data_IF_995674367702
#
_entry.id   IF_995674367702
#
_cell.length_a   1.000
_cell.length_b   1.000
_cell.length_c   1.000
_cell.angle_alpha   90.00
_cell.angle_beta   90.00
_cell.angle_gamma   90.00
#
_symmetry.space_group_name_H-M   'P 1'
#
loop_
_entity.id
_entity.type
_entity.pdbx_description
1 polymer ?
#
# COMPACT_ATOMS: atom_id res chain seq x y z
N UNK A 1 2.49 -14.04 -44.52
CA UNK A 1 2.94 -13.11 -44.91
C UNK A 1 4.33 -12.05 -43.96
N UNK A 2 5.26 -12.45 -43.56
CA UNK A 2 6.22 -11.36 -42.83
C UNK A 2 6.30 -10.52 -43.58
N UNK A 3 5.84 -9.41 -42.66
CA UNK A 3 5.90 -7.62 -43.33
C UNK A 3 7.79 -7.98 -43.62
N UNK A 4 7.59 -7.21 -44.02
CA UNK A 4 9.29 -6.77 -44.98
C UNK A 4 10.22 -5.81 -43.72
N UNK A 5 9.62 -5.18 -42.68
CA UNK A 5 10.02 -4.52 -41.67
C UNK A 5 10.69 -5.60 -41.10
N UNK A 6 10.09 -6.61 -40.58
CA UNK A 6 10.87 -7.83 -39.55
C UNK A 6 11.85 -7.91 -40.00
N UNK A 7 12.34 -8.76 -41.37
CA UNK A 7 13.92 -8.85 -41.78
C UNK A 7 14.78 -7.46 -41.56
N UNK A 8 14.62 -6.05 -41.48
CA UNK A 8 15.99 -5.21 -41.24
C UNK A 8 16.35 -5.25 -39.81
N UNK A 9 15.32 -4.95 -38.74
CA UNK A 9 15.97 -5.30 -37.55
C UNK A 9 17.04 -6.38 -36.61
N UNK A 10 16.51 -7.88 -36.75
CA UNK A 10 17.30 -8.87 -36.61
C UNK A 10 18.56 -8.59 -37.97
N UNK A 11 18.51 -9.00 -39.04
CA UNK A 11 19.95 -8.48 -39.44
C UNK A 11 20.80 -7.55 -38.87
N UNK A 12 20.54 -6.10 -38.87
CA UNK A 12 20.76 -4.93 -37.81
C UNK A 12 21.44 -5.77 -36.54
N UNK A 13 20.56 -6.37 -35.52
CA UNK A 13 21.06 -6.81 -34.09
C UNK A 13 21.99 -8.01 -34.46
N UNK A 14 22.12 -8.96 -35.37
CA UNK A 14 23.11 -9.66 -35.82
C UNK A 14 24.30 -9.20 -36.13
N UNK A 15 24.51 -7.96 -37.01
CA UNK A 15 26.04 -6.79 -37.11
C UNK A 15 26.33 -6.15 -35.98
N UNK A 16 25.21 -6.18 -35.20
CA UNK A 16 25.60 -5.07 -34.04
C UNK A 16 26.43 -6.52 -33.03
N UNK A 17 25.72 -7.68 -32.45
CA UNK A 17 26.35 -8.70 -31.51
C UNK A 17 27.63 -9.02 -32.75
N UNK A 18 27.60 -9.11 -34.13
CA UNK A 18 28.75 -9.72 -34.71
C UNK A 18 29.89 -8.65 -34.34
N UNK A 19 29.95 -7.31 -34.77
CA UNK A 19 30.58 -6.00 -34.36
C UNK A 19 31.27 -6.01 -32.94
N UNK A 20 30.56 -6.42 -31.79
CA UNK A 20 30.69 -6.10 -30.44
C UNK A 20 31.61 -6.93 -29.77
N UNK A 21 31.64 -8.51 -30.53
CA UNK A 21 33.12 -8.98 -30.36
C UNK A 21 34.50 -8.27 -30.54
N UNK A 22 34.43 -7.56 -31.62
CA UNK A 22 35.60 -7.01 -32.11
C UNK A 22 36.12 -5.80 -31.41
N UNK A 23 37.13 -5.27 -31.41
CA UNK A 23 37.97 -3.59 -30.89
C UNK A 23 37.67 -3.42 -32.40
N UNK A 24 37.30 -1.81 -32.01
CA UNK A 24 37.01 -0.83 -33.44
C UNK A 24 38.23 -1.19 -34.61
N UNK A 25 39.01 -0.99 -33.90
CA UNK A 25 40.49 -1.06 -35.01
C UNK A 25 40.80 -2.02 -36.06
N UNK A 26 39.79 -3.34 -35.63
CA UNK A 26 39.88 -4.35 -35.91
C UNK A 26 38.59 -4.70 -37.44
N UNK A 27 37.79 -3.94 -36.55
CA UNK A 27 36.77 -3.36 -37.86
C UNK A 27 36.85 -3.62 -39.39
N UNK A 28 36.41 -4.32 -40.51
CA UNK A 28 36.39 -3.75 -42.08
C UNK A 28 35.45 -2.57 -42.34
N UNK A 29 34.60 -2.41 -41.27
CA UNK A 29 33.28 -1.72 -41.63
C UNK A 29 33.24 -0.53 -40.20
N UNK A 30 32.24 0.70 -40.23
CA UNK A 30 32.60 1.35 -39.54
C UNK A 30 30.73 0.75 -39.07
N UNK A 31 30.79 0.69 -37.52
CA UNK A 31 28.95 0.49 -37.02
C UNK A 31 28.60 1.48 -36.57
N UNK A 32 28.68 2.97 -36.59
CA UNK A 32 27.84 3.77 -37.00
C UNK A 32 26.54 4.01 -37.62
N UNK A 33 26.50 3.32 -39.17
CA UNK A 33 25.54 3.54 -39.80
C UNK A 33 24.66 2.88 -38.89
N UNK A 34 25.14 1.52 -38.70
CA UNK A 34 24.25 0.46 -38.31
C UNK A 34 23.67 1.13 -36.69
N UNK A 35 24.15 1.56 -35.87
CA UNK A 35 23.75 2.04 -34.63
C UNK A 35 22.74 2.86 -35.32
N UNK A 36 23.13 3.53 -36.03
CA UNK A 36 21.99 4.94 -36.18
C UNK A 36 20.69 4.55 -36.99
N UNK A 37 20.80 3.23 -37.94
CA UNK A 37 19.80 2.58 -38.66
C UNK A 37 18.81 2.02 -37.67
N UNK A 38 19.75 1.35 -36.34
CA UNK A 38 18.61 0.62 -35.76
C UNK A 38 18.13 1.66 -34.22
N UNK A 39 18.41 2.47 -34.52
CA UNK A 39 18.13 4.08 -33.63
C UNK A 39 16.64 4.29 -34.24
N UNK A 40 16.82 4.12 -35.45
CA UNK A 40 15.64 4.98 -36.15
C UNK A 40 14.46 3.55 -36.15
N UNK A 41 14.51 2.73 -36.25
CA UNK A 41 13.85 1.54 -36.49
C UNK A 41 13.05 1.64 -34.92
N UNK A 42 13.76 1.32 -33.94
CA UNK A 42 13.50 1.47 -32.61
C UNK A 42 12.60 2.67 -31.86
N UNK A 43 13.10 3.82 -32.93
CA UNK A 43 12.28 5.05 -32.56
C UNK A 43 10.52 4.81 -33.20
N UNK A 44 10.74 4.18 -34.43
CA UNK A 44 9.59 4.26 -35.28
C UNK A 44 8.51 3.20 -35.06
N UNK A 45 9.35 2.14 -34.40
CA UNK A 45 8.08 0.87 -34.37
C UNK A 45 8.31 0.29 -32.99
N UNK A 46 9.27 0.86 -32.09
CA UNK A 46 9.59 -0.20 -30.97
C UNK A 46 10.53 -1.71 -30.71
N UNK A 47 10.82 -2.46 -30.37
CA UNK A 47 11.11 -3.23 -30.16
C UNK A 47 10.20 -4.67 -29.31
N UNK A 48 10.23 -5.77 -30.50
CA UNK A 48 9.42 -6.57 -29.95
C UNK A 48 10.52 -7.54 -28.66
N UNK A 49 9.46 -8.40 -27.64
CA UNK A 49 9.95 -8.90 -26.67
C UNK A 49 11.40 -9.17 -26.67
N UNK A 50 11.63 -10.10 -28.25
CA UNK A 50 12.78 -10.98 -28.71
C UNK A 50 13.62 -9.99 -28.63
N UNK A 51 13.44 -8.65 -29.55
CA UNK A 51 14.43 -8.02 -30.23
C UNK A 51 15.09 -7.43 -28.82
N UNK A 52 14.37 -6.78 -27.77
CA UNK A 52 14.37 -6.43 -26.44
C UNK A 52 15.07 -7.08 -25.60
N UNK A 53 15.12 -8.18 -25.54
CA UNK A 53 15.96 -9.53 -24.91
C UNK A 53 17.65 -9.40 -25.34
N UNK A 54 17.49 -9.49 -26.65
CA UNK A 54 19.02 -9.48 -27.28
C UNK A 54 19.60 -8.29 -27.21
N UNK A 55 18.80 -6.97 -27.31
CA UNK A 55 19.35 -5.57 -27.18
C UNK A 55 19.71 -5.57 -25.79
N UNK A 56 19.15 -6.00 -24.94
CA UNK A 56 19.91 -5.62 -23.55
C UNK A 56 20.97 -7.02 -23.39
N UNK A 57 20.52 -7.92 -23.89
CA UNK A 57 21.93 -8.88 -23.29
C UNK A 57 23.24 -7.90 -24.39
N UNK A 58 22.88 -7.53 -25.78
CA UNK A 58 23.97 -6.30 -25.71
C UNK A 58 24.81 -5.60 -25.22
N UNK A 59 23.96 -4.38 -24.60
CA UNK A 59 24.00 -3.57 -23.60
C UNK A 59 24.25 -3.79 -22.16
N UNK A 60 23.90 -4.92 -21.92
CA UNK A 60 24.58 -5.26 -20.58
C UNK A 60 25.76 -6.49 -20.34
N UNK A 61 26.04 -7.14 -21.28
CA UNK A 61 27.84 -7.45 -21.70
C UNK A 61 28.85 -6.78 -21.78
N UNK A 62 29.91 -6.61 -21.55
CA UNK A 62 31.28 -6.43 -21.83
C UNK A 62 30.98 -6.74 -23.38
N UNK A 63 31.78 -5.19 -23.82
CA UNK A 63 31.39 -5.56 -25.41
C UNK A 63 32.71 -4.77 -26.19
N UNK A 64 32.75 -4.67 -27.19
CA UNK A 64 33.81 -3.24 -27.76
C UNK A 64 32.86 -2.12 -28.84
N UNK A 65 31.37 -2.10 -28.42
CA UNK A 65 30.99 -1.18 -28.82
C UNK A 65 30.90 0.16 -27.98
N UNK A 66 31.25 1.36 -28.55
CA UNK A 66 31.82 3.22 -27.94
C UNK A 66 30.59 3.16 -27.27
N UNK A 67 31.06 3.79 -25.97
CA UNK A 67 29.91 4.79 -25.10
C UNK A 67 28.84 5.61 -25.40
N UNK A 68 28.94 5.96 -26.59
CA UNK A 68 27.84 6.85 -27.54
C UNK A 68 26.85 5.88 -27.98
N UNK A 69 27.66 5.33 -28.87
CA UNK A 69 26.45 3.95 -29.18
C UNK A 69 25.36 3.41 -28.63
N UNK A 70 26.33 2.73 -27.60
CA UNK A 70 25.66 1.81 -26.37
C UNK A 70 24.41 2.97 -25.69
N UNK A 71 24.51 4.21 -25.45
CA UNK A 71 23.74 5.01 -24.85
C UNK A 71 22.63 5.56 -25.85
N UNK A 72 22.94 5.60 -27.16
CA UNK A 72 21.71 6.06 -28.06
C UNK A 72 21.16 4.83 -28.01
N UNK A 73 21.38 3.41 -28.04
CA UNK A 73 20.67 2.25 -28.12
C UNK A 73 19.43 2.52 -26.84
N UNK A 74 20.42 2.62 -25.79
CA UNK A 74 19.61 2.67 -24.25
C UNK A 74 18.47 3.69 -24.45
N UNK A 75 18.67 4.81 -25.47
CA UNK A 75 17.75 6.12 -25.00
C UNK A 75 16.50 6.06 -25.99
N UNK A 76 16.29 5.13 -27.11
CA UNK A 76 15.56 4.21 -28.21
C UNK A 76 14.96 3.38 -27.64
N UNK A 77 15.51 2.51 -26.75
CA UNK A 77 14.62 1.10 -26.20
C UNK A 77 13.49 0.93 -25.85
N UNK A 78 12.75 1.57 -26.87
CA UNK A 78 10.85 1.54 -26.28
C UNK A 78 10.22 -0.02 -26.86
N UNK A 79 9.85 -0.54 -25.55
CA UNK A 79 8.82 -1.84 -25.75
C UNK A 79 8.07 -1.51 -26.90
N UNK A 80 7.24 -2.30 -27.17
CA UNK A 80 6.24 -2.09 -28.14
C UNK A 80 5.51 -3.65 -27.84
N UNK A 81 5.39 -4.00 -26.46
CA UNK A 81 4.99 -4.87 -25.33
C UNK A 81 5.21 -5.01 -24.04
N UNK A 82 5.11 -6.37 -23.38
CA UNK A 82 5.05 -6.05 -22.34
C UNK A 82 6.60 -6.56 -21.89
N UNK A 83 7.37 -6.00 -20.86
CA UNK A 83 8.92 -6.35 -20.47
C UNK A 83 8.47 -7.87 -19.43
N UNK A 84 9.58 -8.88 -20.10
CA UNK A 84 9.52 -9.84 -18.82
C UNK A 84 10.83 -9.87 -18.35
N UNK A 85 10.38 -10.51 -17.36
CA UNK A 85 11.07 -10.98 -16.08
C UNK A 85 12.53 -11.25 -16.25
N UNK A 86 12.79 -11.70 -16.75
CA UNK A 86 14.40 -12.01 -17.16
C UNK A 86 15.13 -11.23 -17.88
N UNK A 87 14.54 -10.10 -19.12
CA UNK A 87 14.92 -8.73 -19.23
C UNK A 87 15.31 -7.73 -18.03
N UNK A 88 14.42 -7.73 -17.38
CA UNK A 88 13.97 -6.96 -16.13
C UNK A 88 15.58 -7.41 -15.40
N UNK A 89 15.25 -8.62 -14.71
CA UNK A 89 16.48 -9.07 -14.35
C UNK A 89 18.57 -9.27 -14.79
N UNK A 90 18.31 -8.95 -15.78
CA UNK A 90 19.35 -8.84 -16.67
C UNK A 90 20.27 -7.15 -16.61
N UNK A 91 19.24 -6.67 -16.66
CA UNK A 91 19.27 -5.43 -16.62
C UNK A 91 19.71 -4.92 -14.70
N UNK A 92 19.09 -5.45 -13.91
CA UNK A 92 19.56 -5.19 -12.45
C UNK A 92 20.45 -6.03 -12.17
N UNK A 93 20.84 -6.83 -12.81
CA UNK A 93 22.41 -7.97 -12.82
C UNK A 93 23.45 -7.05 -13.23
N UNK A 94 23.29 -6.32 -14.06
CA UNK A 94 23.80 -5.20 -14.97
C UNK A 94 24.96 -3.99 -14.03
N UNK A 95 23.78 -3.81 -12.59
CA UNK A 95 23.76 -2.30 -11.92
C UNK A 95 24.89 -3.20 -10.70
N UNK A 96 25.71 -1.73 -10.51
CA UNK A 96 26.84 -1.66 -9.20
C UNK A 96 28.18 -1.69 -10.21
N UNK A 97 29.27 -1.64 -8.92
CA UNK A 97 30.40 -2.08 -9.37
C UNK A 97 31.29 -4.06 -10.12
N UNK A 98 31.87 -3.70 -11.45
CA UNK A 98 32.29 -4.76 -11.19
C UNK A 98 33.25 -4.76 -12.96
N UNK A 99 34.26 -5.58 -12.98
CA UNK A 99 35.06 -5.92 -14.55
C UNK A 99 33.86 -6.22 -15.34
N UNK A 100 32.91 -6.99 -15.49
CA UNK A 100 31.53 -7.44 -16.47
C UNK A 100 30.55 -6.56 -16.72
N UNK A 101 30.66 -5.43 -15.59
CA UNK A 101 29.36 -4.67 -15.85
C UNK A 101 29.57 -3.20 -16.31
N UNK A 102 28.50 -3.22 -17.44
CA UNK A 102 28.62 -1.77 -17.67
C UNK A 102 28.93 -0.17 -17.26
N UNK A 103 29.40 0.86 -17.77
CA UNK A 103 29.93 1.78 -17.19
C UNK A 103 28.55 2.99 -16.25
N UNK A 104 28.71 3.42 -15.36
CA UNK A 104 28.04 3.72 -14.21
C UNK A 104 26.61 4.89 -15.09
N UNK A 105 27.53 5.60 -16.00
CA UNK A 105 26.77 6.57 -16.82
C UNK A 105 25.44 5.75 -17.76
N UNK A 106 26.07 4.44 -18.21
CA UNK A 106 24.77 3.89 -18.72
C UNK A 106 24.12 3.03 -17.79
N UNK A 107 24.25 2.57 -16.51
CA UNK A 107 23.47 2.07 -15.26
C UNK A 107 22.54 2.98 -15.13
N UNK A 108 22.71 4.09 -14.93
CA UNK A 108 22.11 5.63 -14.89
C UNK A 108 20.75 5.14 -16.02
N UNK A 109 21.09 5.37 -17.49
CA UNK A 109 20.09 5.07 -18.25
C UNK A 109 19.18 3.95 -18.53
N UNK A 110 19.95 2.76 -17.95
CA UNK A 110 18.76 1.54 -17.85
C UNK A 110 18.18 1.83 -16.66
N UNK A 111 18.33 2.37 -15.40
CA UNK A 111 17.05 3.21 -14.05
C UNK A 111 16.71 3.86 -14.96
N UNK A 112 16.67 4.86 -15.39
CA UNK A 112 15.64 5.72 -15.91
C UNK A 112 14.76 4.72 -17.11
N UNK A 113 15.25 4.29 -17.58
CA UNK A 113 14.77 3.24 -18.81
C UNK A 113 13.73 2.14 -17.47
N UNK A 114 14.18 2.01 -16.73
CA UNK A 114 13.33 0.84 -15.91
C UNK A 114 12.08 1.41 -15.15
N UNK A 115 12.71 3.06 -14.41
CA UNK A 115 11.37 3.82 -14.16
C UNK A 115 10.45 4.25 -15.18
N UNK A 116 10.69 4.04 -16.58
CA UNK A 116 9.91 4.75 -17.84
C UNK A 116 8.67 3.46 -17.96
N UNK A 117 9.70 2.41 -17.75
CA UNK A 117 8.73 0.88 -18.45
C UNK A 117 8.23 0.34 -17.52
N UNK A 118 8.18 1.15 -16.29
CA UNK A 118 7.48 0.09 -15.30
C UNK A 118 6.19 -0.23 -14.80
N UNK A 119 5.22 0.10 -15.69
CA UNK A 119 4.12 0.12 -16.26
C UNK A 119 3.58 -1.00 -17.21
N UNK A 120 4.72 -1.43 -17.78
CA UNK A 120 4.61 -2.15 -18.88
C UNK A 120 5.46 -3.55 -18.48
N UNK A 121 5.98 -3.73 -17.33
CA UNK A 121 6.74 -5.24 -17.16
C UNK A 121 5.19 -6.43 -16.76
N UNK A 122 5.60 -7.37 -17.47
CA UNK A 122 4.85 -8.43 -16.95
C UNK A 122 4.37 -8.75 -15.51
N UNK A 123 5.64 -8.60 -14.91
CA UNK A 123 5.47 -9.00 -13.98
C UNK A 123 5.99 -7.96 -12.53
N UNK A 124 5.88 -6.77 -11.94
CA UNK A 124 5.87 -5.82 -11.28
C UNK A 124 6.68 -6.28 -9.97
N UNK A 125 6.62 -7.35 -9.69
CA UNK A 125 7.32 -7.93 -8.30
C UNK A 125 8.45 -8.29 -8.08
N UNK A 126 8.98 -8.89 -9.51
CA UNK A 126 10.37 -8.83 -9.87
C UNK A 126 11.52 -7.57 -8.79
N UNK A 127 11.00 -6.80 -9.53
CA UNK A 127 11.87 -5.63 -8.80
C UNK A 127 11.84 -5.87 -7.42
N UNK A 128 10.36 -6.24 -6.84
CA UNK A 128 10.17 -6.32 -5.12
C UNK A 128 10.97 -7.60 -4.20
N UNK A 129 11.74 -7.95 -5.53
CA UNK A 129 11.99 -9.61 -5.19
C UNK A 129 13.86 -9.11 -5.15
N UNK A 130 13.85 -8.28 -5.95
CA UNK A 130 15.18 -7.38 -6.03
C UNK A 130 15.71 -6.51 -5.63
N UNK A 131 14.81 -6.00 -4.60
CA UNK A 131 14.74 -4.80 -3.75
C UNK A 131 15.91 -4.67 -3.05
N UNK A 132 16.80 -5.77 -2.69
CA UNK A 132 18.05 -5.74 -2.01
C UNK A 132 19.27 -5.24 -2.35
N UNK A 133 18.95 -5.72 -3.73
CA UNK A 133 20.13 -5.43 -4.72
C UNK A 133 20.16 -3.74 -5.08
N UNK A 134 19.38 -3.77 -5.01
CA UNK A 134 18.68 -2.07 -6.13
C UNK A 134 19.12 -1.19 -4.77
N UNK A 135 18.64 -1.96 -3.32
CA UNK A 135 18.67 -1.01 -2.20
C UNK A 135 20.02 -1.02 -1.74
N UNK A 136 21.43 -1.73 -2.12
CA UNK A 136 22.50 -1.73 -1.68
C UNK A 136 23.50 -0.43 -2.20
N UNK A 137 22.80 -0.43 -3.19
CA UNK A 137 23.39 0.62 -4.41
C UNK A 137 23.37 2.21 -3.85
N UNK A 138 22.40 2.42 -3.15
CA UNK A 138 22.26 3.64 -2.65
C UNK A 138 23.45 4.86 -2.78
N UNK A 139 24.47 4.00 -1.80
CA UNK A 139 25.75 4.59 -2.10
C UNK A 139 26.55 5.38 -3.17
N UNK A 140 26.35 4.68 -3.56
CA UNK A 140 26.84 4.83 -5.16
C UNK A 140 26.16 6.16 -6.14
N UNK A 141 27.08 7.53 -5.57
CA UNK A 141 26.57 8.54 -6.14
C UNK A 141 25.94 8.83 -7.46
N UNK A 142 26.69 8.04 -8.52
CA UNK A 142 26.50 8.24 -9.71
C UNK A 142 24.96 8.20 -10.61
N UNK A 143 24.34 6.82 -9.71
CA UNK A 143 23.34 5.93 -10.37
C UNK A 143 22.09 6.30 -8.98
N UNK A 144 22.21 7.20 -8.12
CA UNK A 144 21.48 7.11 -6.88
C UNK A 144 20.28 7.86 -7.30
N UNK A 145 20.36 9.06 -7.90
CA UNK A 145 18.94 9.80 -8.21
C UNK A 145 18.14 8.89 -8.73
N UNK A 146 18.44 8.11 -9.74
CA UNK A 146 17.54 6.96 -10.20
C UNK A 146 16.93 5.87 -10.08
N UNK A 147 18.11 5.43 -9.04
CA UNK A 147 17.82 4.47 -7.69
C UNK A 147 16.82 4.70 -6.92
N UNK A 148 16.81 6.10 -6.60
CA UNK A 148 15.85 6.42 -5.22
C UNK A 148 14.00 6.97 -5.97
N UNK A 149 14.27 6.70 -7.34
CA UNK A 149 13.41 6.86 -8.48
C UNK A 149 12.25 5.67 -8.12
N UNK A 150 13.53 4.52 -8.79
CA UNK A 150 12.40 3.20 -8.84
C UNK A 150 12.67 2.54 -7.75
N UNK A 151 13.42 2.97 -6.65
CA UNK A 151 12.70 2.40 -5.22
C UNK A 151 11.54 2.75 -4.77
N UNK A 152 11.58 4.49 -5.27
CA UNK A 152 9.84 4.72 -4.70
C UNK A 152 8.65 4.28 -5.00
N UNK A 153 8.70 3.70 -6.61
CA UNK A 153 8.10 3.13 -7.14
C UNK A 153 7.91 1.67 -6.72
N UNK A 154 9.03 0.68 -6.44
CA UNK A 154 8.80 -0.73 -5.77
C UNK A 154 8.31 -0.66 -4.33
N UNK A 155 8.99 0.13 -3.41
CA UNK A 155 9.26 0.34 -2.20
C UNK A 155 7.65 -0.32 -1.83
N UNK A 156 7.40 -0.98 -0.65
CA UNK A 156 6.36 -1.46 -0.24
C UNK A 156 6.45 -2.05 1.64
N UNK A 157 5.46 -1.78 2.56
CA UNK A 157 5.63 -2.11 3.58
C UNK A 157 6.95 -3.39 4.17
N UNK A 158 6.75 -4.29 3.05
CA UNK A 158 8.05 -5.40 3.45
C UNK A 158 9.32 -4.86 3.19
N UNK A 159 9.94 -3.97 2.29
CA UNK A 159 10.98 -3.33 2.02
C UNK A 159 11.22 -2.50 3.52
N UNK A 160 9.92 -1.21 3.93
CA UNK A 160 10.55 -0.77 5.05
C UNK A 160 10.81 -1.38 6.65
N UNK A 161 12.71 -1.80 6.46
CA UNK A 161 13.11 -2.61 7.59
C UNK A 161 13.44 -1.59 8.56
N UNK A 162 13.87 -1.27 9.76
CA UNK A 162 14.70 -0.81 10.57
C UNK A 162 16.18 -0.26 10.18
N UNK A 163 16.65 -1.55 9.77
CA UNK A 163 18.20 -1.45 9.06
C UNK A 163 18.53 -0.03 7.53
N UNK A 164 17.07 -0.72 7.18
CA UNK A 164 17.24 0.10 5.73
C UNK A 164 16.59 1.99 5.98
N UNK A 165 15.66 2.30 7.20
CA UNK A 165 15.29 3.38 7.38
C UNK A 165 16.86 3.88 8.16
N UNK A 166 17.54 3.35 9.29
CA UNK A 166 19.05 3.80 9.68
C UNK A 166 19.50 3.94 8.37
N UNK A 167 19.86 3.11 7.54
CA UNK A 167 20.95 3.45 6.30
C UNK A 167 20.69 4.49 5.71
N UNK A 168 19.31 4.92 5.12
CA UNK A 168 18.88 6.11 4.53
C UNK A 168 19.51 7.57 4.97
N UNK A 169 18.60 7.26 6.70
CA UNK A 169 18.57 8.18 7.31
C UNK A 169 20.40 9.05 7.42
N UNK A 170 21.44 7.90 7.81
CA UNK A 170 23.03 8.01 7.89
C UNK A 170 23.56 8.36 6.23
N UNK A 171 22.77 7.85 5.52
CA UNK A 171 23.51 8.35 3.81
C UNK A 171 22.67 10.06 4.06
N UNK A 172 21.63 10.04 4.22
CA UNK A 172 20.99 11.56 4.18
C UNK A 172 22.00 12.75 4.66
N UNK A 173 22.36 12.37 6.16
CA UNK A 173 23.35 12.86 7.07
C UNK A 173 24.86 12.93 6.31
N UNK A 174 25.17 12.17 5.83
CA UNK A 174 26.63 11.99 5.26
C UNK A 174 26.48 12.67 3.63
N UNK A 175 25.24 13.00 3.23
CA UNK A 175 25.61 13.51 1.72
C UNK A 175 24.88 15.09 2.10
N UNK A 176 24.86 15.69 3.14
CA UNK A 176 24.79 16.93 3.57
C UNK A 176 22.95 17.21 3.09
N UNK A 177 22.21 16.34 3.26
CA UNK A 177 20.67 16.77 2.66
C UNK A 177 20.48 16.49 1.04
N UNK A 178 20.76 15.10 0.90
CA UNK A 178 20.46 15.01 -0.96
C UNK A 178 18.70 14.63 -1.02
N UNK A 179 17.96 15.27 -2.14
CA UNK A 179 16.70 15.59 -1.98
C UNK A 179 16.36 14.30 -2.95
N UNK A 180 16.76 13.60 -3.46
CA UNK A 180 16.47 12.59 -3.97
C UNK A 180 16.29 11.31 -2.89
N UNK A 181 17.07 11.37 -1.79
CA UNK A 181 16.62 10.37 -0.38
C UNK A 181 16.46 10.71 0.05
N UNK A 182 15.96 12.47 0.71
CA UNK A 182 14.83 13.06 1.00
C UNK A 182 13.34 12.82 0.16
N UNK A 183 13.69 12.31 -0.86
CA UNK A 183 12.32 11.83 -1.78
C UNK A 183 11.59 10.25 -1.16
N UNK A 184 12.93 9.69 -1.60
CA UNK A 184 12.67 8.07 -0.48
C UNK A 184 12.42 8.01 0.42
N UNK A 185 13.04 8.97 1.36
CA UNK A 185 12.55 9.10 2.88
C UNK A 185 10.92 9.32 3.39
N UNK A 186 10.66 10.28 2.61
CA UNK A 186 9.03 10.34 2.48
C UNK A 186 8.62 9.50 2.11
N UNK A 187 8.77 8.59 1.35
CA UNK A 187 7.97 7.06 0.56
C UNK A 187 7.90 6.14 1.96
N UNK A 188 9.47 5.85 2.29
CA UNK A 188 9.53 4.87 4.01
C UNK A 188 8.62 5.14 5.05
N UNK A 189 8.50 7.16 5.17
CA UNK A 189 7.50 7.82 6.12
C UNK A 189 5.93 7.21 6.20
N UNK A 190 5.42 7.37 4.81
CA UNK A 190 3.83 6.58 4.55
C UNK A 190 3.94 5.35 5.37
N UNK A 191 4.57 4.32 5.10
CA UNK A 191 4.63 3.01 5.81
C UNK A 191 4.86 2.83 7.03
N UNK A 192 6.18 3.52 7.80
CA UNK A 192 6.37 3.43 9.36
C UNK A 192 6.54 5.07 9.75
N UNK A 193 5.94 6.13 9.90
CA UNK A 193 5.63 7.40 10.59
C UNK A 193 6.24 7.56 11.78
N UNK A 194 5.99 6.81 12.00
CA UNK A 194 6.59 6.69 13.51
C UNK A 194 8.56 6.26 14.17
N UNK A 195 8.92 5.52 12.16
CA UNK A 195 10.57 5.54 12.24
C UNK A 195 11.40 6.55 12.24
N UNK A 196 10.82 7.86 11.97
CA UNK A 196 11.26 8.92 11.31
C UNK A 196 11.31 10.45 12.01
N UNK A 197 10.13 10.13 12.82
CA UNK A 197 10.11 11.54 14.18
C UNK A 197 9.72 10.81 15.25
N UNK A 198 10.89 10.79 15.91
CA UNK A 198 10.70 10.74 18.09
C UNK A 198 9.89 11.63 18.56
N UNK A 199 9.03 12.81 18.10
CA UNK A 199 9.06 13.41 18.77
C UNK A 199 7.16 13.43 18.39
N UNK A 200 6.14 12.86 19.58
CA UNK A 200 4.79 12.61 19.58
C UNK A 200 4.14 14.11 19.80
N UNK A 201 5.09 14.97 19.48
CA UNK A 201 4.40 16.54 20.03
C UNK A 201 4.54 16.84 18.64
N UNK A 202 4.90 16.80 17.68
CA UNK A 202 5.28 16.79 16.30
C UNK A 202 4.63 16.32 15.82
N UNK A 203 4.52 15.15 16.00
CA UNK A 203 3.03 14.25 15.09
C UNK A 203 1.81 14.72 15.61
N UNK A 204 1.57 14.90 16.72
CA UNK A 204 0.19 15.63 17.01
C UNK A 204 -0.29 17.00 16.33
N UNK A 205 0.52 17.43 16.17
CA UNK A 205 0.75 18.99 15.17
C UNK A 205 0.73 19.05 13.55
N UNK A 206 1.33 17.31 13.15
CA UNK A 206 1.26 17.22 12.00
C UNK A 206 -0.45 16.68 11.58
N UNK A 207 -0.60 16.07 12.18
CA UNK A 207 -2.29 15.64 12.13
C UNK A 207 -2.79 16.91 11.89
N UNK A 208 -3.41 17.60 13.06
CA UNK A 208 -4.31 19.09 13.12
C UNK A 208 -3.43 19.86 11.84
N UNK A 209 -2.22 19.35 11.27
CA UNK A 209 -2.28 20.29 10.03
C UNK A 209 -2.68 19.48 8.75
N UNK A 210 -3.05 18.26 8.66
CA UNK A 210 -3.24 17.68 7.56
C UNK A 210 -4.53 17.26 7.84
N UNK A 211 -5.59 17.49 8.69
CA UNK A 211 -6.76 17.45 9.22
C UNK A 211 -7.29 18.65 8.60
N UNK A 212 -6.77 19.88 8.68
CA UNK A 212 -7.11 21.22 8.06
C UNK A 212 -6.94 20.78 6.95
N UNK A 213 -6.31 20.60 5.82
CA UNK A 213 -6.51 20.18 4.97
C UNK A 213 -7.78 19.21 4.20
N UNK A 214 -7.59 18.20 4.85
CA UNK A 214 -8.61 17.09 4.19
C UNK A 214 -10.04 18.06 4.62
N UNK A 215 -10.28 19.02 5.56
CA UNK A 215 -11.63 19.92 6.09
C UNK A 215 -12.17 20.57 4.42
N UNK A 216 -11.06 21.05 3.77
CA UNK A 216 -11.36 21.46 2.46
C UNK A 216 -11.64 20.83 1.34
N UNK A 217 -11.19 19.41 1.61
CA UNK A 217 -11.49 18.75 0.25
C UNK A 217 -13.26 17.64 -0.02
N UNK A 218 -13.61 17.76 1.46
CA UNK A 218 -14.21 16.64 1.74
C UNK A 218 -15.84 17.27 1.05
N UNK A 219 -16.09 18.03 0.43
CA UNK A 219 -17.21 18.69 -0.38
C UNK A 219 -17.39 18.24 -1.49
N UNK A 220 -16.78 17.27 -1.99
CA UNK A 220 -16.95 16.85 -3.25
C UNK A 220 -16.88 15.20 -4.00
N UNK A 221 -16.32 14.40 -2.71
CA UNK A 221 -16.44 12.88 -3.66
C UNK A 221 -17.74 11.61 -2.43
N UNK A 222 -17.86 10.97 -4.02
CA UNK A 222 -19.08 9.71 -3.46
C UNK A 222 -18.33 9.02 -2.66
N UNK A 223 -19.17 8.25 -1.44
CA UNK A 223 -17.67 7.82 -0.73
C UNK A 223 -17.81 6.61 -1.33
N UNK A 224 -17.15 5.52 -1.96
CA UNK A 224 -16.82 3.83 -1.96
C UNK A 224 -16.77 3.63 -0.56
N UNK A 225 -17.89 2.48 0.44
CA UNK A 225 -17.74 1.87 1.42
C UNK A 225 -17.02 0.49 1.41
N UNK A 226 -15.66 0.75 0.59
CA UNK A 226 -14.53 -0.09 0.05
C UNK A 226 -13.43 0.54 0.72
N UNK A 227 -12.83 1.17 1.22
CA UNK A 227 -11.72 2.09 2.18
C UNK A 227 -12.45 2.32 3.48
N UNK A 228 -11.14 2.19 3.86
CA UNK A 228 -11.26 2.33 5.88
C UNK A 228 -11.48 4.41 5.67
N UNK A 229 -12.94 4.03 6.69
CA UNK A 229 -13.20 4.99 6.96
C UNK A 229 -12.45 6.05 7.78
N UNK A 230 -11.58 6.61 7.68
CA UNK A 230 -11.17 7.34 9.00
C UNK A 230 -11.80 9.11 9.11
N UNK A 231 -13.18 8.51 8.67
CA UNK A 231 -14.22 9.95 8.62
C UNK A 231 -15.28 9.77 9.65
N UNK A 232 -15.52 8.58 10.47
CA UNK A 232 -16.31 8.17 10.91
C UNK A 232 -16.34 8.51 12.35
N UNK A 233 -14.61 8.71 12.82
CA UNK A 233 -14.11 9.50 13.96
C UNK A 233 -14.42 11.33 13.45
N UNK A 234 -14.90 11.63 12.67
CA UNK A 234 -15.85 12.84 12.73
C UNK A 234 -17.15 12.80 12.95
N UNK A 235 -18.27 12.06 13.04
CA UNK A 235 -19.70 12.27 13.42
C UNK A 235 -19.87 12.10 14.83
N UNK A 236 -18.90 11.74 15.46
CA UNK A 236 -19.41 11.87 17.05
C UNK A 236 -18.64 12.73 17.66
N UNK A 237 -19.26 13.80 17.49
CA UNK A 237 -18.43 14.97 18.19
C UNK A 237 -18.06 15.03 19.77
N UNK A 238 -18.28 14.00 20.03
CA UNK A 238 -18.01 13.68 21.62
C UNK A 238 -17.06 12.34 21.60
N UNK A 239 -17.55 11.17 20.96
CA UNK A 239 -17.12 9.45 21.08
C UNK A 239 -15.29 9.64 20.01
N UNK A 240 -14.69 11.11 19.77
CA UNK A 240 -13.24 10.69 19.27
C UNK A 240 -11.75 10.13 20.14
N UNK A 241 -12.85 10.02 21.13
CA UNK A 241 -11.96 9.67 22.28
C UNK A 241 -11.96 7.89 22.48
N UNK A 242 -13.28 7.34 21.98
CA UNK A 242 -13.72 6.14 22.46
C UNK A 242 -13.08 4.88 21.07
N UNK A 243 -13.17 5.38 20.11
CA UNK A 243 -13.40 4.41 18.98
C UNK A 243 -11.70 4.68 18.47
N UNK A 244 -11.38 4.21 18.37
CA UNK A 244 -9.33 4.23 17.83
C UNK A 244 -10.28 3.56 16.07
N UNK A 245 -9.27 4.30 15.25
CA UNK A 245 -9.05 4.26 14.09
C UNK A 245 -8.48 2.76 13.58
N UNK A 246 -9.60 2.49 12.29
CA UNK A 246 -8.74 0.98 12.38
C UNK A 246 -7.69 0.89 11.82
N UNK A 247 -6.77 0.13 12.48
CA UNK A 247 -5.32 0.03 12.59
C UNK A 247 -4.91 -1.07 12.68
N UNK A 248 -4.10 -1.65 12.28
CA UNK A 248 -3.41 -3.01 12.00
C UNK A 248 -1.82 -3.11 12.20
N UNK A 249 -1.39 -3.21 13.79
CA UNK A 249 -0.12 -3.10 14.12
C UNK A 249 0.35 -4.67 13.76
N UNK A 250 1.55 -4.55 13.17
CA UNK A 250 2.17 -5.76 13.47
C UNK A 250 1.81 -6.65 12.41
N UNK A 251 1.32 -6.61 11.31
CA UNK A 251 1.20 -7.39 9.81
C UNK A 251 2.01 -8.03 9.75
N UNK A 252 1.69 -9.51 9.39
CA UNK A 252 2.94 -10.36 8.86
C UNK A 252 3.13 -10.67 7.22
N UNK A 253 4.11 -10.82 6.94
CA UNK A 253 4.33 -10.77 5.53
C UNK A 253 3.40 -11.07 4.47
N UNK A 254 2.63 -12.01 4.72
CA UNK A 254 2.00 -12.31 3.82
C UNK A 254 0.17 -11.95 3.18
N UNK A 255 0.08 -11.46 4.71
CA UNK A 255 -0.88 -10.81 5.04
C UNK A 255 -1.55 -9.37 4.25
N UNK A 256 -2.70 -9.01 4.54
CA UNK A 256 -3.16 -7.67 3.43
C UNK A 256 -3.76 -6.93 4.46
N UNK A 257 -3.84 -6.04 4.97
CA UNK A 257 -4.38 -5.28 5.90
C UNK A 257 -5.77 -4.42 5.36
N UNK A 258 -6.80 -4.21 6.39
CA UNK A 258 -7.96 -4.29 5.70
C UNK A 258 -8.13 -2.33 5.07
N UNK A 259 -6.69 -1.46 5.43
CA UNK A 259 -6.38 -0.17 4.93
C UNK A 259 -5.75 -0.12 3.48
N UNK A 260 -5.36 -1.44 3.32
CA UNK A 260 -4.86 -1.23 1.83
C UNK A 260 -5.75 -1.58 1.02
N UNK A 261 -7.11 -2.06 1.06
CA UNK A 261 -8.51 -2.49 0.81
C UNK A 261 -8.78 -1.23 -0.30
N UNK A 262 -9.62 -0.68 -1.38
CA UNK A 262 -10.23 0.29 -1.86
C UNK A 262 -11.40 0.00 -2.92
N UNK A 263 -11.78 -1.43 -2.85
CA UNK A 263 -12.84 -1.92 -4.16
C UNK A 263 -13.00 -3.24 -3.64
N UNK A 264 -14.18 -3.47 -3.95
CA UNK A 264 -14.86 -4.60 -3.88
C UNK A 264 -14.07 -5.93 -4.38
N UNK A 265 -13.17 -5.67 -5.50
CA UNK A 265 -12.59 -6.29 -5.83
C UNK A 265 -11.36 -6.93 -5.20
N UNK A 266 -10.97 -5.75 -5.17
CA UNK A 266 -9.44 -5.82 -3.53
C UNK A 266 -10.16 -6.75 -2.45
N UNK A 267 -11.15 -6.66 -1.82
CA UNK A 267 -11.48 -7.37 -0.52
C UNK A 267 -11.58 -8.91 -0.94
N UNK A 268 -12.12 -9.23 -1.81
CA UNK A 268 -12.77 -10.22 -2.40
C UNK A 268 -11.61 -11.34 -2.93
N UNK A 269 -10.73 -10.71 -3.25
CA UNK A 269 -9.48 -11.69 -3.72
C UNK A 269 -8.45 -11.60 -2.85
N UNK A 270 -8.10 -10.46 -1.76
CA UNK A 270 -7.75 -10.67 -0.48
C UNK A 270 -8.33 -10.98 0.87
N UNK A 271 -9.70 -11.17 0.79
CA UNK A 271 -10.26 -12.03 1.81
C UNK A 271 -10.13 -12.50 2.93
N UNK A 272 -9.27 -14.23 2.69
CA UNK A 272 -8.23 -15.00 3.78
C UNK A 272 -7.15 -14.55 4.11
N UNK A 273 -5.93 -13.18 3.49
CA UNK A 273 -5.29 -12.85 3.46
C UNK A 273 -5.18 -11.83 4.70
N UNK A 274 -6.59 -11.25 5.02
CA UNK A 274 -6.49 -10.01 5.55
C UNK A 274 -6.17 -10.03 6.94
N UNK A 275 -5.57 -9.82 7.48
CA UNK A 275 -5.28 -9.80 8.68
C UNK A 275 -6.01 -8.40 9.74
N UNK A 276 -6.53 -9.24 10.62
CA UNK A 276 -7.56 -8.49 11.76
C UNK A 276 -6.88 -7.13 12.39
N UNK A 277 -7.67 -6.22 12.38
CA UNK A 277 -7.24 -4.78 12.68
C UNK A 277 -6.53 -5.05 14.19
N UNK A 278 -5.63 -4.44 14.77
CA UNK A 278 -5.47 -4.82 16.47
C UNK A 278 -6.55 -4.11 17.17
N UNK A 279 -7.50 -2.92 16.72
CA UNK A 279 -8.40 -2.30 17.21
C UNK A 279 -9.38 -2.79 16.81
N UNK A 280 -10.23 -4.13 17.01
CA UNK A 280 -11.31 -4.06 16.83
C UNK A 280 -12.47 -3.92 16.83
N UNK A 281 -12.44 -3.13 17.83
CA UNK A 281 -13.60 -2.51 18.68
C UNK A 281 -14.45 -1.53 17.51
N UNK A 282 -13.38 -0.59 16.64
CA UNK A 282 -13.32 -0.06 15.49
C UNK A 282 -14.50 -0.77 14.13
N UNK A 283 -14.74 -1.82 14.53
CA UNK A 283 -15.89 -2.90 13.78
C UNK A 283 -17.49 -2.40 14.31
N UNK A 284 -17.53 -1.38 14.83
CA UNK A 284 -18.50 -0.48 15.63
C UNK A 284 -19.04 0.42 14.42
N UNK A 285 -17.98 1.14 14.07
CA UNK A 285 -18.37 2.27 13.02
C UNK A 285 -18.00 1.94 11.63
N UNK A 286 -17.02 1.64 11.19
CA UNK A 286 -16.07 0.89 9.99
C UNK A 286 -16.79 0.17 9.32
N UNK A 287 -17.06 0.51 7.99
CA UNK A 287 -18.20 -0.11 7.29
C UNK A 287 -17.38 -1.47 6.81
N UNK A 288 -16.34 -1.00 6.25
CA UNK A 288 -15.17 -1.80 5.72
C UNK A 288 -15.09 -3.48 6.54
N UNK A 289 -14.81 -2.80 7.86
CA UNK A 289 -14.28 -3.86 9.19
C UNK A 289 -15.65 -4.62 9.27
N UNK A 290 -16.88 -4.06 9.39
CA UNK A 290 -17.87 -4.58 9.30
C UNK A 290 -18.05 -5.93 8.15
N UNK A 291 -18.07 -5.57 7.08
CA UNK A 291 -17.99 -6.37 5.65
C UNK A 291 -16.95 -7.48 5.97
N UNK A 292 -15.75 -7.59 6.20
CA UNK A 292 -14.84 -8.18 6.18
C UNK A 292 -15.32 -9.44 7.75
N UNK A 293 -15.83 -8.53 8.60
CA UNK A 293 -15.88 -9.44 9.62
C UNK A 293 -17.79 -10.50 9.40
N UNK A 294 -18.16 -10.01 8.72
CA UNK A 294 -19.77 -10.81 8.37
C UNK A 294 -19.27 -11.67 7.29
N UNK A 295 -18.22 -11.57 6.43
CA UNK A 295 -17.82 -12.65 5.46
C UNK A 295 -17.08 -13.59 6.03
N UNK A 296 -15.73 -13.17 7.04
CA UNK A 296 -15.59 -13.79 7.60
C UNK A 296 -15.10 -13.74 9.21
N UNK A 297 -16.10 -14.61 9.91
CA UNK A 297 -16.12 -14.61 11.33
C UNK A 297 -15.20 -14.88 11.97
N UNK A 298 -14.87 -14.45 12.94
CA UNK A 298 -13.68 -14.44 13.88
C UNK A 298 -14.08 -15.30 15.02
N UNK A 299 -14.25 -15.46 15.90
CA UNK A 299 -14.37 -16.25 17.28
C UNK A 299 -13.35 -15.47 18.51
N UNK A 300 -12.13 -15.63 17.90
CA UNK A 300 -11.08 -14.58 19.47
C UNK A 300 -11.61 -13.16 18.83
N UNK A 301 -11.69 -12.93 17.65
CA UNK A 301 -12.70 -11.25 17.35
C UNK A 301 -13.27 -11.04 18.24
N UNK A 302 -14.78 -11.98 18.18
CA UNK A 302 -15.62 -11.69 18.27
C UNK A 302 -15.61 -11.35 20.02
N UNK A 303 -15.04 -12.40 20.95
CA UNK A 303 -14.39 -12.13 21.84
C UNK A 303 -13.83 -10.98 22.45
N UNK A 304 -13.15 -10.66 21.57
CA UNK A 304 -12.19 -9.70 21.99
C UNK A 304 -12.71 -8.12 21.76
N UNK A 305 -13.91 -8.09 21.06
CA UNK A 305 -14.84 -7.10 21.11
C UNK A 305 -16.01 -7.33 22.17
N UNK A 306 -16.55 -8.40 22.88
CA UNK A 306 -17.60 -8.33 23.89
C UNK A 306 -16.24 -8.60 25.43
N UNK A 307 -15.29 -8.78 25.47
CA UNK A 307 -14.58 -8.27 26.65
C UNK A 307 -14.49 -6.76 26.91
N UNK A 308 -13.64 -6.03 25.56
CA UNK A 308 -14.14 -4.98 25.70
C UNK A 308 -14.93 -3.91 25.92
N UNK A 309 -16.58 -4.65 25.43
CA UNK A 309 -17.85 -4.06 25.86
C UNK A 309 -18.07 -3.94 27.09
N UNK A 310 -17.85 -5.30 27.67
CA UNK A 310 -18.07 -5.47 29.12
C UNK A 310 -17.30 -4.86 30.15
N UNK A 311 -15.75 -4.47 30.12
CA UNK A 311 -14.52 -3.81 30.85
C UNK A 311 -15.04 -2.15 30.56
N UNK A 312 -15.91 -1.74 29.66
CA UNK A 312 -15.92 -0.44 29.12
C UNK A 312 -17.84 -0.05 30.27
N UNK A 313 -18.80 -1.20 30.21
CA UNK A 313 -19.55 -1.05 31.29
C UNK A 313 -19.36 -1.34 32.68
N UNK A 314 -18.71 -2.25 32.73
CA UNK A 314 -17.47 -2.01 34.19
C UNK A 314 -17.25 -0.66 35.13
N UNK A 315 -16.40 -0.17 33.99
CA UNK A 315 -16.16 0.94 34.11
C UNK A 315 -16.84 2.08 34.92
N UNK A 316 -17.97 2.06 33.82
CA UNK A 316 -19.28 3.46 34.38
C UNK A 316 -19.72 2.94 35.42
N UNK A 317 -20.25 1.54 35.72
CA UNK A 317 -21.13 1.10 36.68
C UNK A 317 -19.84 1.24 38.18
N UNK A 318 -18.43 1.05 38.24
CA UNK A 318 -17.55 1.28 39.50
C UNK A 318 -17.61 3.11 39.59
N UNK A 319 -18.15 4.06 38.61
CA UNK A 319 -18.26 5.54 38.81
C UNK A 319 -16.70 5.93 37.84
N UNK A 320 -16.00 5.07 37.29
CA UNK A 320 -14.19 5.43 36.76
C UNK A 320 -14.70 5.80 35.43
N UNK A 321 -15.62 5.94 34.64
CA UNK A 321 -16.36 6.66 33.64
C UNK A 321 -17.71 7.06 33.48
N UNK A 322 -17.59 8.27 32.45
CA UNK A 322 -18.84 8.81 32.96
C UNK A 322 -20.18 8.05 31.80
N UNK A 323 -21.65 7.90 32.06
CA UNK A 323 -22.59 7.74 31.86
C UNK A 323 -22.85 8.32 29.70
N UNK A 324 -22.13 9.89 29.86
CA UNK A 324 -22.64 10.26 28.70
C UNK A 324 -21.57 8.97 27.42
N UNK A 325 -20.34 8.62 27.67
CA UNK A 325 -19.95 7.23 27.35
C UNK A 325 -20.40 6.32 26.41
N UNK A 326 -21.49 5.83 27.14
CA UNK A 326 -22.39 4.82 26.87
C UNK A 326 -23.67 5.39 26.15
N UNK A 327 -24.16 6.32 26.34
CA UNK A 327 -24.76 7.11 25.57
C UNK A 327 -23.94 7.06 23.74
N UNK A 328 -22.94 7.40 23.79
CA UNK A 328 -22.19 7.73 22.82
C UNK A 328 -22.03 6.29 21.96
N UNK A 329 -21.98 5.12 22.70
CA UNK A 329 -21.71 3.79 22.40
C UNK A 329 -23.42 2.99 21.80
N UNK A 330 -24.06 3.60 22.41
CA UNK A 330 -25.64 3.38 21.95
C UNK A 330 -25.98 3.89 20.58
N UNK A 331 -24.89 5.10 20.20
CA UNK A 331 -25.27 5.89 18.65
C UNK A 331 -24.90 5.56 17.88
N UNK A 332 -23.91 4.41 18.13
CA UNK A 332 -22.32 3.52 17.52
C UNK A 332 -23.19 2.30 16.67
N UNK A 333 -24.11 1.60 18.13
CA UNK A 333 -24.58 0.39 18.09
C UNK A 333 -26.04 0.73 16.89
N UNK A 334 -26.61 1.88 17.34
CA UNK A 334 -27.74 1.74 16.57
C UNK A 334 -27.42 2.11 15.37
N UNK A 335 -26.67 3.37 14.86
CA UNK A 335 -26.09 3.22 13.22
C UNK A 335 -25.38 1.85 12.85
N UNK A 336 -24.86 1.17 13.32
CA UNK A 336 -24.80 -0.47 13.49
C UNK A 336 -25.60 -1.07 12.88
N UNK A 337 -26.59 -1.11 13.60
CA UNK A 337 -28.09 -2.05 13.73
C UNK A 337 -28.90 -1.99 12.55
N UNK A 338 -28.92 0.06 12.30
CA UNK A 338 -29.58 0.53 11.04
C UNK A 338 -28.92 -0.47 9.69
N UNK A 339 -28.07 -0.29 10.03
CA UNK A 339 -26.86 -0.79 8.70
C UNK A 339 -26.76 -1.98 8.39
N UNK A 340 -26.67 -2.89 9.49
CA UNK A 340 -27.03 -4.04 9.26
C UNK A 340 -27.95 -5.11 9.20
N UNK A 341 -28.96 -4.04 9.44
CA UNK A 341 -30.28 -4.49 10.28
C UNK A 341 -30.49 -5.91 10.77
N UNK A 342 -29.56 -5.94 11.64
CA UNK A 342 -29.34 -6.98 12.53
C UNK A 342 -28.33 -6.66 13.94
N UNK A 343 -28.47 -7.17 15.13
CA UNK A 343 -27.82 -7.28 15.93
C UNK A 343 -27.18 -8.44 16.76
N UNK A 344 -26.35 -8.95 16.56
CA UNK A 344 -25.34 -9.79 16.90
C UNK A 344 -25.64 -10.04 18.79
N UNK A 345 -25.44 -11.13 18.95
CA UNK A 345 -25.69 -11.44 20.37
C UNK A 345 -24.41 -11.17 21.43
N UNK A 346 -23.61 -10.53 20.59
CA UNK A 346 -22.42 -9.75 22.00
C UNK A 346 -23.42 -8.59 21.56
N UNK A 347 -23.72 -7.87 21.28
CA UNK A 347 -24.47 -6.27 21.35
C UNK A 347 -25.60 -6.11 21.86
N UNK A 348 -26.52 -7.80 21.66
CA UNK A 348 -27.77 -7.97 23.07
C UNK A 348 -27.30 -8.08 24.21
N UNK A 349 -26.28 -8.69 24.38
CA UNK A 349 -25.75 -8.65 25.58
C UNK A 349 -25.12 -6.92 26.70
N UNK A 350 -24.57 -6.52 25.50
CA UNK A 350 -24.22 -5.42 26.14
C UNK A 350 -25.33 -4.39 26.25
N UNK A 351 -26.85 -4.31 24.88
CA UNK A 351 -27.81 -3.67 25.41
C UNK A 351 -29.09 -4.31 27.09
N UNK A 352 -28.37 -5.01 27.30
CA UNK A 352 -28.98 -5.70 28.57
C UNK A 352 -28.36 -5.29 29.79
N UNK A 353 -27.11 -5.07 30.01
CA UNK A 353 -26.67 -4.21 30.56
C UNK A 353 -26.65 -3.09 30.88
N UNK A 354 -26.83 -2.08 29.91
CA UNK A 354 -27.02 -0.72 29.74
C UNK A 354 -28.55 -0.40 30.26
N UNK A 355 -29.23 -0.89 29.78
CA UNK A 355 -30.48 -1.29 30.32
C UNK A 355 -30.63 -0.82 31.32
N UNK A 356 -29.86 -1.54 32.22
CA UNK A 356 -29.65 -1.68 33.96
C UNK A 356 -29.88 -0.47 34.45
N UNK A 357 -28.13 0.06 33.98
CA UNK A 357 -28.13 1.62 34.48
C UNK A 357 -28.41 2.21 33.44
N UNK A 358 -29.39 2.42 32.35
CA UNK A 358 -29.51 3.92 31.51
C UNK A 358 -31.08 4.15 32.43
N UNK A 359 -30.98 5.78 33.07
CA UNK A 359 -32.06 6.58 33.44
C UNK A 359 -33.11 7.00 33.00
N UNK A 360 -33.36 6.04 31.33
CA UNK A 360 -34.35 6.43 30.19
C UNK A 360 -34.65 7.30 29.74
N UNK A 361 -33.69 8.70 29.99
CA UNK A 361 -33.46 9.66 29.36
C UNK A 361 -32.53 10.26 27.82
N UNK A 362 -31.60 10.01 28.29
CA UNK A 362 -30.80 10.11 27.20
C UNK A 362 -31.08 9.17 25.90
N UNK A 363 -30.75 9.64 24.74
CA UNK A 363 -30.60 8.85 23.32
C UNK A 363 -32.05 8.17 23.26
N UNK A 364 -33.38 7.99 23.71
CA UNK A 364 -34.36 7.82 23.70
C UNK A 364 -34.90 7.17 22.39
N UNK A 365 -34.99 7.68 21.55
CA UNK A 365 -35.52 7.28 20.40
C UNK A 365 -34.69 6.11 19.52
N UNK A 366 -33.09 6.26 19.55
CA UNK A 366 -32.22 5.38 19.51
C UNK A 366 -32.23 4.17 20.49
N UNK A 367 -32.42 4.10 21.26
CA UNK A 367 -32.50 2.75 22.19
C UNK A 367 -33.81 2.33 21.86
N UNK A 368 -35.12 2.90 21.58
CA UNK A 368 -36.07 2.25 21.51
C UNK A 368 -36.23 1.40 19.43
N UNK A 369 -35.63 2.11 18.50
CA UNK A 369 -35.35 2.35 17.60
C UNK A 369 -34.23 0.53 17.41
N UNK A 370 -33.22 0.73 18.44
CA UNK A 370 -31.96 -0.59 18.64
C UNK A 370 -33.10 -1.66 19.32
N UNK A 371 -34.09 -1.50 20.01
CA UNK A 371 -35.20 -2.47 20.59
C UNK A 371 -36.13 -3.09 19.23
N UNK A 372 -36.23 -2.90 18.25
CA UNK A 372 -36.76 -3.79 16.85
C UNK A 372 -35.82 -4.01 16.42
N UNK A 373 -34.50 -3.86 16.37
CA UNK A 373 -33.68 -5.20 15.63
C UNK A 373 -33.68 -6.54 16.74
N UNK A 374 -34.05 -6.45 17.37
CA UNK A 374 -33.78 -7.47 18.95
C UNK A 374 -34.32 -8.70 18.11
N UNK A 375 -33.86 -9.77 18.18
CA UNK A 375 -34.43 -10.89 17.45
C UNK A 375 -35.97 -11.42 18.02
N UNK A 376 -36.55 -11.75 17.39
CA UNK A 376 -37.75 -12.60 18.11
C UNK A 376 -37.70 -13.97 18.42
N UNK A 377 -37.34 -14.27 20.10
CA UNK A 377 -37.17 -15.17 20.78
C UNK A 377 -37.86 -15.79 21.64
N UNK A 378 -38.05 -17.02 21.80
CA UNK A 378 -39.61 -17.88 22.58
C UNK A 378 -38.97 -17.13 24.07
N UNK A 379 -39.91 -17.01 24.58
CA UNK A 379 -40.42 -15.50 25.30
C UNK A 379 -39.62 -16.29 27.07
N UNK A 380 -39.58 -17.91 27.57
CA UNK A 380 -38.62 -17.94 28.64
C UNK A 380 -36.94 -17.56 28.31
N UNK A 381 -36.31 -16.72 27.76
CA UNK A 381 -35.22 -16.83 27.58
C UNK A 381 -34.88 -14.92 27.85
N UNK A 382 -36.32 -14.34 27.98
CA UNK A 382 -36.47 -12.61 27.83
C UNK A 382 -37.05 -12.02 29.23
N UNK A 383 -37.37 -12.59 30.17
CA UNK A 383 -38.35 -11.94 31.18
C UNK A 383 -37.39 -10.95 32.20
N UNK A 384 -36.08 -11.10 32.03
CA UNK A 384 -34.99 -9.83 32.24
C UNK A 384 -35.67 -8.65 31.62
N UNK A 385 -35.60 -8.59 29.83
CA UNK A 385 -35.90 -7.44 29.11
C UNK A 385 -37.33 -6.47 29.95
N UNK A 386 -38.16 -7.42 29.75
CA UNK A 386 -39.82 -7.25 29.70
C UNK A 386 -39.85 -6.95 31.86
N UNK A 387 -39.11 -7.13 32.28
CA UNK A 387 -39.20 -6.93 33.89
C UNK A 387 -38.60 -5.30 33.66
N UNK A 388 -37.64 -5.14 33.12
CA UNK A 388 -36.61 -3.95 33.30
C UNK A 388 -37.73 -2.72 32.56
N UNK A 389 -38.28 -3.24 31.48
CA UNK A 389 -38.90 -2.27 30.91
C UNK A 389 -40.28 -1.95 32.13
N UNK A 390 -40.87 -2.66 32.06
CA UNK A 390 -41.82 -2.58 33.64
C UNK A 390 -41.45 -1.77 34.61
N UNK A 391 -40.27 -1.77 34.87
CA UNK A 391 -39.99 -1.06 36.37
C UNK A 391 -39.63 0.59 36.02
N UNK A 392 -39.20 0.66 34.24
CA UNK A 392 -38.03 2.03 34.04
C UNK A 392 -39.83 2.69 33.49
N UNK A 393 -41.00 2.26 33.08
CA UNK A 393 -41.94 2.59 32.12
C UNK A 393 -43.36 2.76 32.56
N UNK A 394 -43.48 1.63 33.51
CA UNK A 394 -44.58 1.91 34.16
C UNK A 394 -44.82 2.44 35.29
#
# INVERSE_FOLDING_TARGET
>A
MSSPERDDLDGLLGDLEAASKLPAKRRQTSIKPTVERTTSILYDRGALPDELARLVDLLTVRNHLDQASLAAIVRNLYPSGKVADETVLRVVGALGHGQLKPSLPLQALFLRWLVMVYHLLENPAILSQAYGVLFNLLDTAAIRPQLCHLLALVTRRKHVRPFRVQAILGLCRQTGGDPNLTGLLRVFKNYYPEIIHPDPQWRAKLDEIQQRRSKRQDDRSVRNGFAVNHALSRRLKGAKVLFPAVHTLHAQESSVTLEEIDSAESLAQNLEKVELPTQLVAVLADPLLQKLLLLRPDAEASSRISNWLVACLGDVASGDADVDLLLDMIEVIHDYAVATKTLPPLLLTFLEQFLRVWDGSGKRDMVLELLSYVPLIEFQGKDFLFRTFKTKWG
#
